data_IF_390928190263
#
_entry.id   IF_390928190263
#
_cell.length_a   1.000
_cell.length_b   1.000
_cell.length_c   1.000
_cell.angle_alpha   90.00
_cell.angle_beta   90.00
_cell.angle_gamma   90.00
#
_symmetry.space_group_name_H-M   'P 1'
#
loop_
_entity.id
_entity.type
_entity.pdbx_description
1 polymer ?
#
# COMPACT_ATOMS: atom_id res chain seq x y z
N UNK A 1 28.83 -0.17 16.06
CA UNK A 1 27.73 0.73 16.83
C UNK A 1 26.75 -0.45 17.61
N UNK A 2 26.21 0.20 19.03
CA UNK A 2 24.97 -0.10 19.42
C UNK A 2 23.84 0.89 19.28
N UNK A 3 23.15 -0.01 19.26
CA UNK A 3 21.01 0.96 18.77
C UNK A 3 20.89 1.51 20.03
N UNK A 4 20.94 1.24 21.58
CA UNK A 4 20.88 1.99 23.24
C UNK A 4 19.05 1.28 23.29
N UNK A 5 18.85 0.12 22.64
CA UNK A 5 17.45 -0.58 22.61
C UNK A 5 17.17 -1.53 23.79
N UNK A 6 16.12 -1.47 24.54
CA UNK A 6 15.82 -2.71 25.61
C UNK A 6 15.74 -3.69 24.84
N UNK A 7 15.02 -4.18 23.84
CA UNK A 7 14.93 -5.00 23.11
C UNK A 7 14.34 -5.31 21.63
N UNK A 8 14.86 -6.22 21.01
CA UNK A 8 14.75 -5.78 19.62
C UNK A 8 13.62 -7.73 18.91
N UNK A 9 12.94 -7.18 17.68
CA UNK A 9 12.18 -8.19 17.09
C UNK A 9 12.91 -9.00 16.22
N UNK A 10 13.32 -10.67 16.58
CA UNK A 10 14.14 -11.37 15.69
C UNK A 10 13.52 -12.67 15.40
N UNK A 11 13.51 -12.94 14.26
CA UNK A 11 12.64 -14.19 13.61
C UNK A 11 11.31 -14.28 14.62
N UNK A 12 10.47 -13.39 14.39
CA UNK A 12 8.94 -13.60 15.27
C UNK A 12 9.65 -13.52 16.81
N UNK A 13 10.49 -13.31 17.13
CA UNK A 13 9.95 -13.20 18.55
C UNK A 13 11.06 -12.05 19.56
N UNK A 14 10.51 -11.70 20.39
CA UNK A 14 10.95 -10.65 21.62
C UNK A 14 12.32 -11.01 22.31
N UNK A 15 13.50 -10.72 21.78
CA UNK A 15 14.61 -10.65 22.25
C UNK A 15 15.11 -9.58 23.01
N UNK A 16 14.91 -9.50 24.49
CA UNK A 16 15.40 -8.73 25.28
C UNK A 16 16.96 -8.13 25.00
N UNK A 17 17.68 -6.57 25.53
CA UNK A 17 18.51 -6.49 25.60
C UNK A 17 19.02 -5.28 24.06
N UNK A 18 20.34 -4.85 23.98
CA UNK A 18 20.90 -4.04 22.91
C UNK A 18 21.00 -4.88 21.69
N UNK A 19 21.06 -4.07 20.72
CA UNK A 19 21.62 -4.71 19.07
C UNK A 19 23.01 -3.95 19.00
N UNK A 20 24.01 -4.87 18.45
CA UNK A 20 24.53 -3.72 17.99
C UNK A 20 25.34 -4.51 16.30
N UNK A 21 25.37 -3.00 15.77
CA UNK A 21 25.48 -3.30 14.11
C UNK A 21 26.90 -3.20 13.85
N UNK A 22 27.64 -4.06 13.20
CA UNK A 22 29.12 -3.77 12.61
C UNK A 22 29.68 -4.14 11.38
N UNK A 23 30.03 -3.36 10.32
CA UNK A 23 29.70 -2.73 9.14
C UNK A 23 28.30 -3.34 8.26
N UNK A 24 27.34 -2.34 9.11
CA UNK A 24 26.19 -2.35 8.46
C UNK A 24 25.48 -3.71 8.64
N UNK A 25 26.10 -4.43 9.42
CA UNK A 25 25.22 -5.79 9.43
C UNK A 25 25.11 -6.32 11.42
N UNK A 26 23.61 -6.60 11.68
CA UNK A 26 23.51 -7.13 13.09
C UNK A 26 24.90 -7.89 13.24
N UNK A 27 25.86 -7.58 14.61
CA UNK A 27 26.49 -8.42 14.94
C UNK A 27 26.51 -9.03 15.78
N UNK A 28 25.40 -8.36 16.82
CA UNK A 28 24.97 -9.36 17.82
C UNK A 28 23.36 -9.02 18.50
N UNK A 29 22.69 -9.37 19.11
CA UNK A 29 21.47 -9.37 19.52
C UNK A 29 21.36 -9.33 21.45
N UNK A 30 20.56 -9.12 22.20
CA UNK A 30 20.36 -9.46 23.61
C UNK A 30 21.22 -8.86 24.42
N UNK A 31 22.44 -7.77 23.72
CA UNK A 31 23.41 -7.43 24.70
C UNK A 31 22.93 -6.63 25.94
N UNK A 32 23.70 -6.37 27.09
CA UNK A 32 23.17 -5.43 28.70
C UNK A 32 23.90 -4.27 27.92
N UNK A 33 22.91 -3.16 28.36
CA UNK A 33 23.03 -1.81 28.55
C UNK A 33 21.78 -0.82 27.94
N UNK A 34 20.88 -1.63 26.98
CA UNK A 34 20.12 -0.76 26.35
C UNK A 34 18.69 -0.47 27.23
N UNK A 35 18.35 0.95 26.92
CA UNK A 35 17.71 1.26 27.78
C UNK A 35 16.14 1.73 27.98
N UNK A 36 15.91 2.23 26.36
CA UNK A 36 14.33 1.84 26.15
C UNK A 36 14.00 2.07 24.47
N UNK A 37 12.83 1.48 24.12
CA UNK A 37 12.62 1.26 23.09
C UNK A 37 12.75 0.00 22.50
N UNK A 38 12.11 -0.64 21.10
CA UNK A 38 12.39 -1.80 20.74
C UNK A 38 13.01 -1.91 19.20
N UNK A 39 13.84 -2.81 18.69
CA UNK A 39 14.28 -2.11 17.34
C UNK A 39 13.25 -3.34 16.66
N UNK A 40 12.79 -3.38 15.44
CA UNK A 40 11.87 -4.03 14.98
C UNK A 40 12.73 -4.19 13.66
N UNK A 41 12.38 -4.88 12.41
CA UNK A 41 12.82 -4.80 11.13
C UNK A 41 12.25 -3.62 10.24
N UNK A 42 13.15 -3.59 9.72
CA UNK A 42 12.31 -1.88 8.60
C UNK A 42 10.89 -2.26 7.95
N UNK A 43 10.12 -1.53 8.08
CA UNK A 43 8.94 -1.70 7.47
C UNK A 43 8.88 -1.67 5.72
N UNK A 44 7.50 -2.21 5.66
CA UNK A 44 7.48 -2.36 3.82
C UNK A 44 6.11 -1.64 3.53
N UNK A 45 6.13 -0.88 2.46
CA UNK A 45 4.73 -0.13 2.56
C UNK A 45 3.96 -0.48 1.09
N UNK A 46 2.90 -1.73 0.63
CA UNK A 46 2.91 -1.88 -0.61
C UNK A 46 2.04 -0.73 -1.09
N UNK A 47 1.70 0.45 -0.72
CA UNK A 47 0.41 1.39 -0.97
C UNK A 47 1.16 2.86 -0.74
N UNK A 48 2.18 3.45 -1.89
CA UNK A 48 2.52 4.68 -1.69
C UNK A 48 2.09 5.76 -3.11
N UNK A 49 1.46 6.63 -3.18
CA UNK A 49 0.71 7.34 -3.91
C UNK A 49 1.42 8.47 -3.73
N UNK A 50 2.23 9.28 -2.61
CA UNK A 50 3.23 9.95 -2.59
C UNK A 50 3.42 10.42 -1.16
N UNK A 51 4.67 11.46 -0.54
CA UNK A 51 4.40 11.83 0.38
C UNK A 51 5.35 13.59 0.46
N UNK A 52 4.95 14.30 1.57
CA UNK A 52 6.00 15.07 1.60
C UNK A 52 5.83 16.04 0.08
N UNK A 53 4.97 16.65 -0.43
CA UNK A 53 4.52 17.83 -1.74
C UNK A 53 4.93 16.27 -2.93
N UNK A 54 5.54 15.33 -2.63
CA UNK A 54 6.04 14.60 -4.05
C UNK A 54 4.41 13.71 -4.10
N UNK A 55 4.05 13.57 -5.15
CA UNK A 55 2.98 13.02 -6.08
C UNK A 55 4.09 12.27 -7.00
N UNK A 56 3.70 10.34 -6.79
CA UNK A 56 4.36 9.47 -7.45
C UNK A 56 3.89 9.45 -9.08
N UNK A 57 2.32 9.72 -9.27
CA UNK A 57 2.17 10.08 -10.60
C UNK A 57 2.55 11.14 -11.92
N UNK A 58 2.88 12.27 -10.79
CA UNK A 58 3.79 13.70 -11.46
C UNK A 58 5.55 14.14 -11.36
N UNK A 59 6.08 13.11 -10.60
CA UNK A 59 7.07 13.30 -10.37
C UNK A 59 7.83 13.16 -10.84
N UNK A 60 9.47 13.54 -10.95
CA UNK A 60 10.64 13.57 -11.41
C UNK A 60 11.37 12.04 -11.21
N UNK A 61 12.49 11.61 -12.11
CA UNK A 61 13.25 11.08 -11.29
C UNK A 61 14.08 11.25 -10.08
N UNK A 62 14.37 12.39 -9.87
CA UNK A 62 15.23 12.99 -8.34
C UNK A 62 14.11 13.13 -7.34
N UNK A 63 12.96 13.37 -7.87
CA UNK A 63 10.77 13.33 -6.87
C UNK A 63 10.99 11.71 -6.26
N UNK A 64 11.11 11.44 -7.08
CA UNK A 64 11.01 9.48 -6.47
C UNK A 64 11.95 9.54 -5.90
N UNK A 65 13.18 9.55 -5.92
CA UNK A 65 14.64 9.70 -5.35
C UNK A 65 14.42 9.98 -3.66
N UNK A 66 14.15 11.49 -4.03
CA UNK A 66 13.51 12.00 -2.55
C UNK A 66 12.41 11.21 -1.52
N UNK A 67 11.42 10.86 -2.23
CA UNK A 67 10.42 10.23 -1.43
C UNK A 67 11.15 9.09 -0.86
N UNK A 68 11.88 8.60 -1.57
CA UNK A 68 12.61 6.99 -0.89
C UNK A 68 13.24 8.06 0.41
N UNK A 69 13.62 9.01 0.13
CA UNK A 69 14.41 9.12 1.65
C UNK A 69 13.62 9.97 2.24
N UNK A 70 12.54 10.64 2.06
CA UNK A 70 11.71 10.40 3.10
C UNK A 70 10.67 9.75 3.84
N UNK A 71 10.24 8.70 2.96
CA UNK A 71 9.63 7.26 3.70
C UNK A 71 11.03 6.68 4.44
N UNK A 72 11.95 6.42 4.48
CA UNK A 72 13.39 6.32 4.98
C UNK A 72 13.34 6.64 6.62
N UNK A 73 12.67 7.85 6.61
CA UNK A 73 12.60 8.65 7.82
C UNK A 73 11.61 8.52 8.52
N UNK A 74 10.53 7.96 8.02
CA UNK A 74 9.57 7.06 8.89
C UNK A 74 9.84 5.73 8.79
N UNK A 75 10.91 5.28 8.69
CA UNK A 75 11.25 3.74 9.18
C UNK A 75 10.72 3.15 7.78
N UNK A 76 10.73 3.67 6.71
CA UNK A 76 9.95 2.81 5.97
C UNK A 76 11.07 1.83 4.86
N UNK A 77 11.59 1.12 4.56
CA UNK A 77 12.66 0.37 4.15
C UNK A 77 12.59 0.06 2.75
N UNK A 78 11.30 -0.37 2.13
CA UNK A 78 10.81 -0.79 0.77
C UNK A 78 9.50 -0.30 0.49
N UNK A 79 9.42 -0.24 0.19
CA UNK A 79 8.26 0.46 -0.90
C UNK A 79 7.10 0.07 -2.25
N UNK A 80 6.76 0.14 -2.34
CA UNK A 80 6.05 0.09 -3.83
C UNK A 80 5.09 1.63 -4.53
N UNK A 81 5.94 2.20 -5.41
CA UNK A 81 5.03 4.08 -5.87
C UNK A 81 3.96 3.35 -6.60
N UNK A 82 2.93 3.40 -5.95
CA UNK A 82 1.52 3.30 -6.41
C UNK A 82 1.05 4.84 -7.41
N UNK A 83 0.53 4.44 -8.71
CA UNK A 83 -0.34 4.77 -9.62
C UNK A 83 -1.63 4.77 -9.57
N UNK A 84 -2.24 5.73 -8.83
CA UNK A 84 -3.87 5.54 -9.14
C UNK A 84 -4.23 6.04 -10.46
N UNK A 85 -5.54 5.54 -11.17
CA UNK A 85 -6.11 5.76 -12.44
C UNK A 85 -6.09 7.46 -12.93
N UNK A 86 -5.43 7.50 -14.16
CA UNK A 86 -5.45 8.43 -14.72
C UNK A 86 -5.09 8.59 -15.95
N UNK A 87 -4.88 9.73 -16.94
CA UNK A 87 -4.81 9.68 -18.08
C UNK A 87 -3.85 8.60 -18.61
N UNK A 88 -3.93 7.68 -19.53
CA UNK A 88 -2.84 6.43 -19.98
C UNK A 88 -1.76 6.91 -20.29
N UNK A 89 -1.61 8.20 -20.82
CA UNK A 89 -0.27 8.43 -20.81
C UNK A 89 0.69 9.00 -19.91
N UNK A 90 -0.19 9.62 -19.31
CA UNK A 90 0.57 10.04 -17.64
C UNK A 90 0.48 8.71 -16.88
N UNK A 91 -0.05 7.67 -16.75
CA UNK A 91 0.13 6.80 -16.41
C UNK A 91 1.47 5.72 -17.13
N UNK A 92 1.96 5.82 -18.25
CA UNK A 92 2.47 5.70 -18.88
C UNK A 92 4.18 6.01 -18.62
N UNK A 93 4.18 7.67 -18.79
CA UNK A 93 5.73 8.32 -18.09
C UNK A 93 5.53 8.17 -16.77
N UNK A 94 4.78 7.98 -15.89
CA UNK A 94 5.14 8.09 -14.17
C UNK A 94 5.97 6.28 -14.83
N UNK A 95 5.62 5.31 -15.06
CA UNK A 95 5.89 3.91 -14.85
C UNK A 95 7.63 4.47 -15.62
N UNK A 96 7.85 5.15 -16.56
CA UNK A 96 9.16 5.52 -17.05
C UNK A 96 10.05 6.10 -15.97
N UNK A 97 9.30 7.08 -15.36
CA UNK A 97 10.07 7.71 -14.75
C UNK A 97 10.47 7.03 -13.34
N UNK A 98 9.52 5.98 -12.89
CA UNK A 98 9.93 5.16 -11.43
C UNK A 98 11.34 4.46 -11.91
N UNK A 99 11.40 3.99 -13.23
CA UNK A 99 11.54 2.93 -13.85
C UNK A 99 13.41 3.90 -13.99
N UNK A 100 13.42 4.69 -14.13
CA UNK A 100 14.67 5.68 -14.41
C UNK A 100 15.51 6.13 -12.80
N UNK A 101 14.80 6.26 -12.03
CA UNK A 101 14.84 6.67 -10.78
C UNK A 101 15.27 5.37 -10.23
N UNK A 102 15.26 4.06 -10.37
CA UNK A 102 15.80 2.69 -9.53
C UNK A 102 17.37 2.66 -9.92
N UNK A 103 17.92 2.91 -11.25
CA UNK A 103 19.35 2.98 -11.50
C UNK A 103 19.99 4.03 -11.36
N UNK A 104 19.33 5.13 -11.08
CA UNK A 104 20.48 6.47 -10.61
C UNK A 104 21.71 6.60 -9.72
N UNK A 105 22.01 7.07 -9.41
CA UNK A 105 23.60 7.13 -8.33
C UNK A 105 23.07 6.86 -7.02
N UNK A 106 23.43 6.07 -6.41
CA UNK A 106 23.46 5.58 -5.09
C UNK A 106 24.29 7.01 -4.50
N UNK A 107 23.15 7.97 -3.66
CA UNK A 107 23.25 8.74 -2.64
C UNK A 107 23.92 8.24 -1.40
N UNK A 108 24.91 8.83 -0.65
CA UNK A 108 24.84 8.25 0.84
C UNK A 108 24.26 8.25 1.81
N UNK A 109 22.82 8.94 1.35
CA UNK A 109 21.62 9.50 2.32
C UNK A 109 21.00 8.25 1.97
N UNK A 110 20.73 7.25 3.27
CA UNK A 110 19.17 6.36 3.50
C UNK A 110 18.42 6.66 2.84
N UNK A 111 17.56 5.93 1.82
CA UNK A 111 16.37 5.77 1.29
C UNK A 111 16.05 4.68 1.63
N UNK A 112 14.42 4.28 1.29
CA UNK A 112 13.29 3.77 1.06
C UNK A 112 13.76 3.05 -0.37
N UNK A 113 13.74 1.36 -0.57
CA UNK A 113 13.85 0.95 -1.99
C UNK A 113 12.69 0.39 -2.47
N UNK A 114 12.91 0.66 -3.68
CA UNK A 114 11.37 0.54 -4.32
C UNK A 114 11.32 -0.77 -4.91
N UNK A 115 10.21 -1.97 -4.86
CA UNK A 115 9.78 -3.32 -4.95
C UNK A 115 9.43 -3.33 -6.11
N UNK A 116 9.09 -2.75 -7.28
CA UNK A 116 8.50 -2.76 -8.39
C UNK A 116 6.94 -1.54 -8.19
N UNK A 117 6.40 -1.34 -9.17
CA UNK A 117 5.45 -0.16 -9.10
C UNK A 117 4.02 -0.95 -8.45
N UNK A 118 3.09 -0.59 -8.13
CA UNK A 118 1.76 -0.77 -7.95
C UNK A 118 0.64 -0.13 -8.63
N UNK A 119 -0.01 -0.72 -9.57
CA UNK A 119 -1.10 -0.35 -10.68
C UNK A 119 -2.37 -0.48 -10.04
N UNK A 120 -3.20 0.73 -9.53
CA UNK A 120 -4.28 0.84 -9.04
C UNK A 120 -5.47 1.51 -9.96
N UNK A 121 -5.59 -0.26 -10.76
CA UNK A 121 -6.43 0.64 -11.92
C UNK A 121 -5.90 0.49 -13.20
N UNK A 122 -6.29 0.93 -14.68
CA UNK A 122 -7.71 1.48 -14.87
C UNK A 122 -9.06 0.73 -14.20
N UNK A 123 -8.93 -0.55 -14.37
CA UNK A 123 -9.72 -1.67 -14.46
C UNK A 123 -10.81 -1.55 -13.11
N UNK A 124 -10.86 -0.33 -13.30
CA UNK A 124 -12.20 -0.20 -11.44
C UNK A 124 -13.54 -0.45 -11.88
N UNK A 125 -14.03 -0.64 -10.61
CA UNK A 125 -15.56 -0.71 -10.81
C UNK A 125 -16.06 1.49 -10.86
N UNK A 126 -16.62 1.38 -11.41
CA UNK A 126 -17.49 3.07 -11.50
C UNK A 126 -18.08 3.22 -9.96
N UNK A 127 -18.58 2.18 -9.94
CA UNK A 127 -19.70 2.47 -8.55
C UNK A 127 -18.77 2.37 -7.32
N UNK A 128 -17.49 2.01 -7.18
CA UNK A 128 -16.91 1.80 -5.89
C UNK A 128 -15.44 2.55 -6.59
N UNK A 129 -15.54 3.82 -7.39
CA UNK A 129 -14.24 4.53 -8.06
C UNK A 129 -13.14 5.04 -6.65
N UNK A 130 -14.28 5.54 -5.60
CA UNK A 130 -13.40 6.19 -4.54
C UNK A 130 -12.88 7.31 -4.68
N UNK A 131 -11.97 7.75 -4.86
CA UNK A 131 -10.52 9.06 -5.55
C UNK A 131 -10.10 9.05 -6.35
N UNK A 132 -10.88 8.02 -7.42
CA UNK A 132 -10.41 7.24 -8.79
C UNK A 132 -11.23 8.43 -9.85
N UNK A 133 -11.07 9.16 -10.74
CA UNK A 133 -11.41 9.98 -11.71
C UNK A 133 -11.96 9.21 -12.14
N UNK A 134 -13.65 9.04 -12.54
CA UNK A 134 -14.49 8.16 -13.31
C UNK A 134 -13.99 8.08 -14.65
N UNK A 135 -13.94 8.61 -15.27
CA UNK A 135 -13.52 9.11 -16.87
C UNK A 135 -11.86 8.63 -17.65
N UNK A 136 -11.28 8.58 -16.29
CA UNK A 136 -9.85 7.28 -16.71
C UNK A 136 -10.40 6.12 -16.53
N UNK A 137 -11.54 5.35 -15.68
CA UNK A 137 -11.43 4.36 -15.80
C UNK A 137 -11.65 3.43 -16.63
N UNK A 138 -11.21 2.29 -17.11
CA UNK A 138 -10.90 1.85 -18.11
C UNK A 138 -11.52 0.12 -17.80
N UNK A 139 -12.52 -0.46 -19.24
CA UNK A 139 -12.63 -1.90 -19.19
C UNK A 139 -11.36 -2.27 -19.11
N UNK A 140 -11.41 -3.77 -19.26
CA UNK A 140 -10.34 -4.46 -18.54
C UNK A 140 -9.60 -5.15 -20.14
N UNK A 141 -8.82 -4.85 -21.20
CA UNK A 141 -7.63 -4.42 -22.26
C UNK A 141 -6.23 -5.19 -21.98
N UNK A 142 -6.31 -6.12 -23.06
CA UNK A 142 -5.26 -6.71 -22.45
C UNK A 142 -3.84 -5.92 -23.21
N UNK A 143 -4.21 -5.20 -24.62
CA UNK A 143 -3.04 -4.16 -24.95
C UNK A 143 -3.23 -3.24 -24.35
N UNK A 144 -3.92 -2.28 -23.31
CA UNK A 144 -3.72 -1.93 -22.53
C UNK A 144 -3.14 -1.56 -21.59
N UNK A 145 -3.32 -3.26 -20.76
CA UNK A 145 -2.32 -3.72 -19.95
C UNK A 145 -1.00 -3.82 -20.18
N UNK A 146 -0.85 -4.45 -21.56
CA UNK A 146 0.53 -4.77 -22.38
C UNK A 146 1.50 -3.07 -22.38
N UNK A 147 0.53 -2.04 -22.68
CA UNK A 147 1.25 -1.42 -23.07
C UNK A 147 1.82 -0.19 -21.76
N UNK A 148 1.26 -0.66 -20.47
CA UNK A 148 1.91 -0.48 -18.99
C UNK A 148 3.07 -1.33 -18.52
N UNK A 149 3.13 -2.45 -18.72
CA UNK A 149 4.01 -3.78 -18.77
C UNK A 149 5.19 -2.93 -19.18
N UNK A 150 5.11 -2.35 -20.16
CA UNK A 150 6.21 -2.18 -21.02
C UNK A 150 6.84 -0.72 -20.82
N UNK A 151 6.36 -0.15 -20.33
CA UNK A 151 6.34 1.46 -19.98
C UNK A 151 7.76 1.73 -19.26
N UNK A 152 8.45 0.72 -18.45
CA UNK A 152 9.67 1.05 -18.34
C UNK A 152 10.20 0.81 -16.81
N UNK A 153 9.23 -0.01 -15.77
CA UNK A 153 9.30 -0.14 -14.72
C UNK A 153 8.52 -1.54 -14.45
N UNK A 154 9.17 -2.48 -14.01
CA UNK A 154 8.74 -3.76 -13.34
C UNK A 154 7.23 -3.34 -12.09
N UNK A 155 6.31 -3.37 -12.73
CA UNK A 155 4.92 -3.73 -12.62
C UNK A 155 4.68 -5.04 -11.67
N UNK A 156 4.81 -4.98 -10.20
CA UNK A 156 4.58 -6.31 -9.30
C UNK A 156 3.41 -6.26 -8.77
N UNK A 157 2.44 -5.30 -8.91
CA UNK A 157 1.20 -5.65 -8.44
C UNK A 157 -0.28 -4.74 -9.06
N UNK A 158 -1.05 -5.80 -8.70
CA UNK A 158 -2.16 -5.01 -10.50
C UNK A 158 -3.72 -4.48 -9.27
N UNK A 159 -4.12 -3.61 -9.04
CA UNK A 159 -5.87 -3.44 -8.35
C UNK A 159 -6.48 -3.61 -9.70
N UNK A 160 -7.45 -4.46 -9.20
CA UNK A 160 -8.53 -4.82 -10.41
C UNK A 160 -10.10 -4.81 -9.72
N UNK A 161 -11.11 -4.86 -10.08
CA UNK A 161 -12.39 -5.03 -10.44
C UNK A 161 -13.11 -6.68 -10.95
N UNK A 162 -12.62 -7.70 -10.10
CA UNK A 162 -12.80 -8.75 -10.57
C UNK A 162 -14.16 -9.19 -11.11
N UNK A 163 -15.52 -8.14 -11.25
CA UNK A 163 -16.71 -8.08 -11.72
C UNK A 163 -16.76 -7.80 -12.87
N UNK A 164 -15.94 -7.11 -13.68
CA UNK A 164 -15.78 -6.26 -15.01
C UNK A 164 -15.73 -7.42 -16.05
N UNK A 165 -16.60 -7.15 -17.40
CA UNK A 165 -16.20 -8.14 -18.00
C UNK A 165 -15.16 -8.22 -18.89
N UNK A 166 -14.42 -9.51 -19.13
CA UNK A 166 -13.18 -9.68 -19.14
C UNK A 166 -11.97 -9.21 -17.94
N UNK A 167 -12.35 -9.37 -16.94
CA UNK A 167 -11.53 -9.40 -15.71
C UNK A 167 -10.51 -10.50 -15.72
N UNK A 168 -10.97 -11.72 -16.06
CA UNK A 168 -10.57 -12.91 -15.78
C UNK A 168 -9.29 -13.31 -16.90
N UNK A 169 -9.34 -12.52 -18.02
CA UNK A 169 -8.59 -12.57 -19.00
C UNK A 169 -7.19 -11.72 -18.25
N UNK A 170 -7.57 -10.54 -17.64
CA UNK A 170 -6.71 -9.69 -17.07
C UNK A 170 -5.73 -10.44 -16.12
N UNK A 171 -6.20 -11.05 -14.98
CA UNK A 171 -5.90 -11.90 -14.05
C UNK A 171 -5.19 -12.62 -15.05
N UNK A 172 -5.36 -13.76 -15.48
CA UNK A 172 -4.28 -14.59 -16.00
C UNK A 172 -3.36 -14.16 -16.59
N UNK A 173 -3.42 -13.14 -17.47
CA UNK A 173 -2.30 -12.37 -17.92
C UNK A 173 -1.01 -12.39 -16.81
N UNK A 174 -1.56 -11.17 -15.89
CA UNK A 174 -1.01 -10.67 -14.47
C UNK A 174 -0.21 -11.99 -14.20
N UNK A 175 -1.60 -13.12 -13.91
CA UNK A 175 -0.57 -14.32 -13.30
C UNK A 175 0.31 -15.28 -14.04
N UNK A 176 0.42 -15.37 -15.12
CA UNK A 176 1.11 -16.13 -16.08
C UNK A 176 2.62 -15.19 -16.37
N UNK A 177 2.66 -13.74 -15.84
CA UNK A 177 3.62 -13.14 -15.66
C UNK A 177 4.66 -12.62 -14.11
N UNK A 178 4.11 -13.55 -13.18
CA UNK A 178 4.22 -13.85 -11.76
C UNK A 178 4.02 -11.93 -11.25
N UNK A 179 2.95 -11.44 -11.88
CA UNK A 179 2.38 -9.99 -10.93
C UNK A 179 1.23 -9.99 -10.17
N UNK A 180 1.21 -9.95 -9.00
CA UNK A 180 0.25 -10.23 -8.10
C UNK A 180 -1.12 -9.34 -7.98
N UNK A 181 -1.90 -10.11 -8.24
CA UNK A 181 -3.52 -9.49 -8.32
C UNK A 181 -3.97 -9.09 -7.23
N UNK A 182 -4.59 -8.18 -6.77
CA UNK A 182 -5.07 -7.45 -5.86
C UNK A 182 -6.33 -7.04 -6.25
N UNK A 183 -7.49 -7.28 -5.41
CA UNK A 183 -9.28 -7.47 -5.72
C UNK A 183 -9.21 -5.99 -4.66
N UNK A 184 -9.62 -4.50 -5.75
CA UNK A 184 -10.27 -3.48 -5.00
C UNK A 184 -10.83 -2.66 -5.42
N UNK A 185 -11.64 -1.84 -5.45
CA UNK A 185 -12.48 -0.44 -6.22
C UNK A 185 -13.75 -1.47 -6.67
N UNK A 186 -14.27 -2.74 -6.10
CA UNK A 186 -14.97 -3.42 -6.67
C UNK A 186 -16.39 -3.61 -6.22
N UNK A 187 -17.19 -3.48 -6.68
CA UNK A 187 -18.14 -4.23 -6.19
C UNK A 187 -18.76 -5.58 -6.37
N UNK A 188 -17.88 -6.74 -6.80
CA UNK A 188 -17.66 -7.71 -6.45
C UNK A 188 -18.67 -8.37 -5.06
N UNK A 189 -19.54 -9.50 -5.44
CA UNK A 189 -20.42 -10.54 -4.85
C UNK A 189 -19.01 -11.18 -4.40
N UNK A 190 -18.95 -11.90 -3.22
CA UNK A 190 -18.10 -13.28 -2.56
C UNK A 190 -17.82 -14.10 -3.88
N UNK A 191 -19.33 -14.67 -4.32
CA UNK A 191 -18.82 -15.55 -5.44
C UNK A 191 -18.14 -15.04 -6.52
N UNK A 192 -18.11 -13.78 -7.11
CA UNK A 192 -17.38 -13.87 -7.63
C UNK A 192 -15.98 -13.18 -7.51
N UNK A 193 -15.59 -12.81 -6.16
CA UNK A 193 -14.28 -12.70 -5.28
C UNK A 193 -13.76 -13.93 -5.26
N UNK A 194 -14.54 -14.92 -4.60
CA UNK A 194 -13.90 -16.47 -4.81
C UNK A 194 -13.77 -16.89 -5.92
N UNK A 195 -14.27 -16.72 -6.79
CA UNK A 195 -13.94 -17.10 -8.67
C UNK A 195 -12.35 -16.53 -8.51
N UNK A 196 -12.56 -15.29 -8.65
CA UNK A 196 -10.91 -14.65 -9.02
C UNK A 196 -9.74 -14.89 -8.35
N UNK A 197 -10.29 -15.25 -6.63
CA UNK A 197 -9.15 -15.88 -5.78
C UNK A 197 -8.82 -17.28 -6.25
N UNK A 198 -9.73 -17.84 -6.50
CA UNK A 198 -9.12 -19.64 -7.07
C UNK A 198 -8.48 -19.34 -8.18
N UNK A 199 -8.93 -18.57 -9.44
CA UNK A 199 -7.96 -18.30 -10.90
C UNK A 199 -6.51 -17.67 -10.39
N UNK A 200 -6.00 -16.95 -8.99
CA UNK A 200 -4.80 -16.90 -8.59
C UNK A 200 -4.55 -15.40 -8.08
N UNK A 201 -5.55 -14.79 -8.05
CA UNK A 201 -5.77 -13.42 -6.66
C UNK A 201 -5.24 -13.49 -5.61
N UNK A 202 -4.63 -13.22 -4.82
CA UNK A 202 -3.77 -13.20 -3.50
C UNK A 202 -3.73 -12.27 -2.09
N UNK A 203 -4.57 -11.08 -2.97
CA UNK A 203 -4.74 -10.17 -1.79
C UNK A 203 -5.67 -9.37 -2.08
N UNK A 204 -6.20 -8.42 -1.42
CA UNK A 204 -7.09 -7.67 -1.50
C UNK A 204 -6.60 -5.87 -0.83
N UNK A 205 -7.01 -4.83 -1.84
CA UNK A 205 -6.65 -3.60 -1.25
C UNK A 205 -7.23 -2.98 -0.23
N UNK A 206 -7.00 -2.38 0.71
CA UNK A 206 -7.06 -1.63 1.35
C UNK A 206 -9.23 -1.71 1.96
N UNK A 207 -8.38 -2.92 2.83
CA UNK A 207 -10.00 -4.04 3.02
C UNK A 207 -10.64 -3.04 3.50
N UNK A 208 -12.17 -3.43 3.13
CA UNK A 208 -13.40 -2.45 3.40
C UNK A 208 -13.59 -0.90 2.47
N UNK A 209 -12.43 -0.33 2.33
CA UNK A 209 -12.39 1.22 1.41
C UNK A 209 -12.56 1.05 0.27
N UNK A 210 -13.56 1.48 -0.64
CA UNK A 210 -14.30 1.43 -1.84
C UNK A 210 -14.36 0.29 -2.02
N UNK A 211 -15.25 -0.87 -1.61
CA UNK A 211 -16.03 -2.53 -1.75
C UNK A 211 -17.17 -2.03 -1.84
N UNK A 212 -17.69 -3.17 -2.06
CA UNK A 212 -19.19 -3.71 -1.54
C UNK A 212 -19.05 -3.66 -0.42
N UNK A 213 -20.23 -3.14 0.25
CA UNK A 213 -20.33 -2.77 1.88
C UNK A 213 -20.59 -4.37 2.24
N UNK A 214 -19.77 -4.92 3.18
CA UNK A 214 -19.94 -6.20 4.64
C UNK A 214 -21.33 -6.43 4.90
N UNK A 215 -22.16 -7.35 4.21
CA UNK A 215 -23.24 -7.51 4.96
C UNK A 215 -23.46 -9.04 5.41
N UNK A 216 -24.14 -9.21 6.42
CA UNK A 216 -24.24 -10.82 6.91
C UNK A 216 -24.77 -12.01 5.93
N UNK A 217 -25.67 -11.24 4.94
CA UNK A 217 -26.15 -12.39 3.95
C UNK A 217 -25.60 -11.95 2.40
N UNK A 218 -24.77 -10.42 2.60
CA UNK A 218 -24.43 -10.26 1.39
C UNK A 218 -22.28 -9.61 1.45
N UNK A 219 -21.39 -10.73 2.05
CA UNK A 219 -20.55 -10.02 2.40
C UNK A 219 -19.54 -9.37 1.75
N UNK A 220 -19.74 -9.58 0.19
CA UNK A 220 -19.09 -9.04 -0.57
C UNK A 220 -17.28 -9.33 -0.89
N UNK A 221 -16.40 -8.86 -1.46
CA UNK A 221 -15.31 -9.15 -1.23
C UNK A 221 -14.80 -9.29 -0.04
N UNK A 222 -15.03 -8.23 0.86
CA UNK A 222 -14.02 -8.17 2.24
C UNK A 222 -14.57 -9.39 2.85
N UNK A 223 -16.22 -10.11 2.98
CA UNK A 223 -16.09 -11.07 3.54
C UNK A 223 -15.47 -12.68 2.76
N UNK A 224 -15.25 -12.51 1.60
CA UNK A 224 -14.73 -13.35 0.94
C UNK A 224 -13.27 -13.56 1.54
N UNK A 225 -12.35 -12.50 1.13
CA UNK A 225 -10.92 -12.61 1.86
C UNK A 225 -10.90 -13.02 2.83
N UNK A 226 -11.53 -12.44 4.00
CA UNK A 226 -11.58 -13.16 5.65
C UNK A 226 -11.83 -14.07 5.71
N UNK A 227 -12.46 -15.16 4.76
CA UNK A 227 -13.33 -16.23 5.05
C UNK A 227 -12.23 -17.36 4.45
N UNK A 228 -10.87 -16.73 3.82
CA UNK A 228 -9.78 -17.73 3.44
C UNK A 228 -8.24 -17.18 3.69
N UNK A 229 -7.87 -18.57 4.16
CA UNK A 229 -6.59 -18.31 4.82
C UNK A 229 -5.43 -18.22 3.46
N UNK A 230 -5.72 -18.35 2.04
CA UNK A 230 -4.76 -18.05 1.50
C UNK A 230 -5.03 -16.34 0.46
N UNK A 231 -5.30 -15.94 1.12
CA UNK A 231 -5.57 -14.22 1.10
C UNK A 231 -4.80 -13.84 1.62
N UNK A 232 -4.43 -12.69 1.04
CA UNK A 232 -3.18 -11.11 1.89
C UNK A 232 -4.33 -10.21 2.17
N UNK A 233 -4.67 -9.89 3.26
CA UNK A 233 -5.49 -8.60 3.62
C UNK A 233 -4.68 -7.58 3.56
N UNK A 234 -4.78 -6.52 3.10
CA UNK A 234 -4.24 -5.14 3.08
C UNK A 234 -5.07 -4.04 4.15
N UNK A 235 -4.50 -3.58 4.67
CA UNK A 235 -4.97 -2.63 6.11
C UNK A 235 -4.57 -1.27 6.00
N UNK A 236 -5.70 -0.18 5.85
CA UNK A 236 -4.73 1.52 6.51
C UNK A 236 -5.47 1.16 8.11
N UNK A 237 -4.43 1.42 8.55
CA UNK A 237 -4.80 1.46 10.27
C UNK A 237 -4.52 2.77 10.89
N UNK A 238 -5.20 3.95 10.25
CA UNK A 238 -5.44 4.58 10.57
C UNK A 238 -5.92 5.50 11.37
N UNK A 239 -7.06 4.86 11.77
CA UNK A 239 -8.17 5.23 13.40
C UNK A 239 -8.95 6.23 11.74
N UNK A 240 -8.74 6.43 10.22
CA UNK A 240 -9.93 7.34 9.85
C UNK A 240 -10.53 6.55 8.67
N UNK A 241 -9.69 5.74 7.78
CA UNK A 241 -10.30 4.71 7.15
C UNK A 241 -10.63 3.40 8.07
N UNK A 242 -10.76 3.25 8.64
CA UNK A 242 -11.03 1.82 9.70
C UNK A 242 -11.04 2.96 11.06
N UNK A 243 -12.56 2.63 12.00
CA UNK A 243 -12.66 2.42 13.05
C UNK A 243 -12.22 1.29 14.18
N UNK A 244 -11.59 1.79 14.93
CA UNK A 244 -10.63 0.91 16.23
C UNK A 244 -11.28 -0.52 16.22
N UNK A 245 -12.67 -0.80 16.29
CA UNK A 245 -13.16 -1.74 16.06
C UNK A 245 -12.91 -2.76 14.94
N UNK A 246 -12.83 -2.49 13.50
CA UNK A 246 -13.20 -2.87 12.61
C UNK A 246 -11.81 -3.34 12.17
N UNK A 247 -10.41 -2.81 12.54
CA UNK A 247 -9.19 -2.78 12.73
C UNK A 247 -8.99 -4.01 13.22
N UNK A 248 -9.58 -4.03 14.88
CA UNK A 248 -9.33 -5.45 15.54
C UNK A 248 -9.85 -6.22 14.82
N UNK A 249 -11.34 -6.11 14.30
CA UNK A 249 -11.90 -7.17 13.87
C UNK A 249 -11.38 -8.31 12.31
N UNK A 250 -10.52 -7.13 12.07
CA UNK A 250 -10.11 -7.40 10.58
C UNK A 250 -8.75 -8.29 11.11
N UNK A 251 -7.75 -7.90 11.80
CA UNK A 251 -7.10 -8.20 12.64
C UNK A 251 -6.89 -9.90 13.35
N UNK A 252 -8.06 -9.86 14.24
CA UNK A 252 -8.42 -11.15 14.71
C UNK A 252 -9.10 -12.33 13.63
N UNK A 253 -9.70 -11.79 12.16
CA UNK A 253 -10.31 -12.90 11.69
C UNK A 253 -8.98 -13.28 10.52
N UNK A 254 -7.71 -12.10 10.40
CA UNK A 254 -7.05 -11.82 8.87
C UNK A 254 -5.89 -12.35 9.54
N UNK A 255 -5.38 -12.81 10.74
CA UNK A 255 -4.26 -13.21 11.65
C UNK A 255 -3.34 -14.20 11.01
N UNK A 256 -2.30 -13.34 10.48
CA UNK A 256 -1.03 -13.79 10.31
C UNK A 256 -0.93 -13.77 8.45
N UNK A 257 -2.26 -12.90 8.14
CA UNK A 257 -2.45 -12.69 6.45
C UNK A 257 -2.89 -10.99 6.86
N UNK A 258 -2.54 -9.84 7.35
CA UNK A 258 -2.97 -8.64 7.44
C UNK A 258 -1.20 -8.21 6.83
N UNK A 259 -1.17 -7.24 5.92
CA UNK A 259 -0.22 -6.61 5.46
C UNK A 259 -0.92 -4.93 5.52
N UNK A 260 0.05 -4.45 6.46
CA UNK A 260 -0.12 -2.94 7.13
C UNK A 260 0.26 -2.22 5.82
N UNK A 261 -0.70 -1.16 5.03
CA UNK A 261 -0.36 -0.13 3.99
C UNK A 261 -0.80 1.28 4.29
N UNK A 262 0.20 1.94 4.26
CA UNK A 262 -0.31 3.16 4.53
C UNK A 262 -1.19 4.21 3.57
N UNK A 263 -1.36 3.97 2.53
CA UNK A 263 -1.96 4.63 1.00
C UNK A 263 -1.86 6.46 1.33
N UNK A 264 -0.74 6.51 1.67
CA UNK A 264 -0.11 8.07 1.28
C UNK A 264 -0.45 8.74 0.43
N UNK A 265 -0.70 9.66 0.62
CA UNK A 265 -0.62 10.93 -0.87
C UNK A 265 0.41 11.90 -0.48
N UNK A 266 0.35 12.62 -1.57
CA UNK A 266 1.55 13.91 -1.35
C UNK A 266 1.63 14.51 -0.25
N UNK A 267 0.13 14.79 0.05
CA UNK A 267 -0.01 15.74 1.66
C UNK A 267 0.51 15.25 2.56
N UNK A 268 0.95 14.15 2.64
CA UNK A 268 1.25 13.44 4.20
C UNK A 268 2.39 14.03 4.75
N UNK A 269 2.18 14.56 6.01
CA UNK A 269 3.70 15.42 7.00
C UNK A 269 3.41 16.61 6.82
N UNK A 270 2.65 17.21 5.53
CA UNK A 270 2.50 18.29 5.33
C UNK A 270 1.39 19.63 6.67
N UNK A 271 0.23 18.89 7.14
CA UNK A 271 -0.40 19.56 8.20
C UNK A 271 -1.37 19.87 7.03
N UNK A 272 -2.72 20.31 7.62
CA UNK A 272 -3.58 20.81 7.54
C UNK A 272 -3.60 21.79 5.65
N UNK A 273 -4.01 21.74 4.94
CA UNK A 273 -4.15 22.75 3.36
C UNK A 273 -5.23 22.55 2.19
N UNK A 274 -4.69 22.15 1.37
CA UNK A 274 -5.17 22.50 -0.20
C UNK A 274 -4.12 21.71 -0.41
N UNK A 275 -4.47 20.29 -1.33
CA UNK A 275 -3.26 20.01 -2.19
C UNK A 275 -3.29 19.26 -3.55
N UNK A 276 -3.06 18.41 -3.98
CA UNK A 276 -3.31 17.57 -5.17
C UNK A 276 -2.94 15.87 -5.11
N UNK A 277 -3.76 15.22 -5.39
CA UNK A 277 -3.66 13.58 -5.48
C UNK A 277 -4.05 13.28 -6.95
N UNK A 278 -2.97 12.89 -7.47
CA UNK A 278 -2.95 12.76 -9.21
C UNK A 278 -3.80 13.69 -9.64
N UNK A 279 -4.84 13.69 -10.26
CA UNK A 279 -5.45 15.00 -11.14
C UNK A 279 -6.38 15.70 -10.46
N UNK A 280 -6.74 15.24 -9.34
CA UNK A 280 -7.77 15.72 -8.18
C UNK A 280 -7.34 16.70 -7.69
N UNK A 281 -8.12 17.49 -6.81
CA UNK A 281 -7.64 18.32 -5.71
C UNK A 281 -8.45 17.64 -4.53
N UNK A 282 -7.88 17.88 -3.52
CA UNK A 282 -7.78 17.61 -2.13
C UNK A 282 -7.60 18.67 -0.77
N UNK A 283 -8.76 18.60 -0.06
CA UNK A 283 -8.09 19.13 0.85
C UNK A 283 -8.17 18.69 2.32
N UNK A 284 -7.08 18.78 3.28
CA UNK A 284 -6.67 17.91 4.33
C UNK A 284 -7.09 19.08 5.30
N UNK A 285 -8.01 18.53 6.15
CA UNK A 285 -8.33 18.63 7.19
C UNK A 285 -8.42 17.92 9.23
N UNK A 286 -8.06 18.57 9.75
CA UNK A 286 -7.70 17.62 10.95
C UNK A 286 -6.91 16.41 10.77
N UNK A 287 -5.96 16.48 9.89
CA UNK A 287 -5.41 15.08 9.45
C UNK A 287 -5.98 14.08 8.36
N UNK A 288 -7.38 14.51 8.12
CA UNK A 288 -8.20 13.80 6.99
C UNK A 288 -8.25 14.60 5.64
N UNK A 289 -7.81 13.31 4.37
CA UNK A 289 -7.84 14.16 3.09
C UNK A 289 -9.01 13.60 2.79
N UNK A 290 -9.94 14.54 1.80
CA UNK A 290 -11.35 14.29 1.39
C UNK A 290 -11.08 15.20 -0.12
N UNK A 291 -11.84 14.86 -1.04
CA UNK A 291 -12.49 15.07 -2.43
C UNK A 291 -13.38 16.39 -2.03
N UNK A 292 -13.63 17.06 -3.15
CA UNK A 292 -14.67 18.15 -2.95
C UNK A 292 -16.60 17.50 -2.23
N UNK A 293 -16.21 16.27 -2.69
CA UNK A 293 -17.65 15.92 -2.35
C UNK A 293 -17.81 15.17 -1.06
N UNK A 294 -16.73 15.09 -0.42
CA UNK A 294 -16.18 14.50 1.16
C UNK A 294 -15.77 13.05 1.33
N UNK A 295 -15.87 12.59 -0.32
CA UNK A 295 -14.91 11.44 -0.62
C UNK A 295 -13.57 11.34 0.09
N UNK A 296 -13.03 10.02 0.88
CA UNK A 296 -11.96 10.28 1.65
C UNK A 296 -10.91 9.61 0.03
N UNK A 297 -9.71 10.50 0.36
CA UNK A 297 -8.74 10.55 -0.68
C UNK A 297 -7.34 10.14 -0.34
N UNK A 298 -6.98 9.22 0.18
CA UNK A 298 -5.73 8.43 0.42
C UNK A 298 -5.55 9.25 2.12
N UNK A 299 -4.39 8.71 2.49
CA UNK A 299 -4.06 8.52 3.95
C UNK A 299 -3.19 9.92 4.23
N UNK A 300 -2.71 10.31 5.26
CA UNK A 300 -1.72 11.55 5.27
C UNK A 300 -0.88 11.23 6.58
N UNK A 301 -1.18 10.20 6.76
CA UNK A 301 -0.25 9.39 8.29
C UNK A 301 0.43 8.08 7.38
N UNK A 302 2.19 8.55 7.97
CA UNK A 302 2.86 7.36 7.51
C UNK A 302 2.47 5.99 8.21
N UNK A 303 2.69 4.91 7.42
CA UNK A 303 2.72 3.46 7.45
C UNK A 303 2.94 3.38 9.15
N UNK A 304 3.96 3.59 10.17
CA UNK A 304 4.44 3.43 11.50
C UNK A 304 3.36 3.90 12.39
N UNK A 305 2.41 4.90 11.63
CA UNK A 305 1.21 5.29 12.27
C UNK A 305 0.18 4.02 12.50
N UNK A 306 -0.30 3.41 11.52
CA UNK A 306 -0.81 2.65 11.93
C UNK A 306 0.02 1.25 12.67
N UNK A 307 0.89 0.59 12.52
CA UNK A 307 1.99 -0.21 13.60
C UNK A 307 1.56 0.59 14.79
N UNK A 308 1.75 1.64 15.28
CA UNK A 308 1.40 2.27 16.63
C UNK A 308 -0.21 1.66 17.21
N UNK A 309 -0.86 2.54 16.53
CA UNK A 309 -2.74 2.37 16.16
C UNK A 309 -2.86 0.95 16.69
N UNK A 310 -2.15 -0.21 16.23
CA UNK A 310 -2.67 -1.99 16.65
C UNK A 310 -2.01 -1.89 18.26
N UNK A 311 -0.48 -1.63 18.33
CA UNK A 311 -0.18 -1.87 19.67
C UNK A 311 -1.16 -0.68 20.46
N UNK A 312 -2.02 0.32 20.23
CA UNK A 312 -2.00 0.79 21.03
C UNK A 312 -3.44 -0.18 21.23
N UNK A 313 -3.79 -0.50 20.31
CA UNK A 313 -5.47 -1.66 20.31
C UNK A 313 -4.75 -2.79 21.28
N UNK A 314 -3.38 -3.05 21.46
CA UNK A 314 -2.82 -4.48 22.49
C UNK A 314 -2.92 -5.57 21.38
N UNK A 315 -3.27 -5.35 20.50
CA UNK A 315 -1.85 -6.26 18.91
C UNK A 315 -0.34 -6.43 19.42
N UNK A 316 -0.02 -7.42 20.33
CA UNK A 316 1.40 -8.39 20.77
C UNK A 316 1.82 -7.70 19.28
N UNK A 317 3.38 -7.17 19.36
CA UNK A 317 4.38 -7.03 18.84
C UNK A 317 5.16 -8.16 18.30
N UNK A 318 4.76 -9.36 19.14
CA UNK A 318 5.11 -10.55 18.47
C UNK A 318 3.91 -11.52 18.55
#
# INVERSE_FOLDING_TARGET
MKLGVAAAVVDGSLVRGDVEIHEGRIAAVGLPGGRSGIAIPGLVDLQVNGFRGIDVLQATPDGIRALGVELARTGVLWYKPTLITAPEELMRLALATIGESVGGPQTRAARARILGAHLEGPFLSEERAGAHPVEHLRRPDLDLLASFLLAGCAVTTVTLAPELPRADEIIDALIGRNITVSLGHTDATAPVAHAAFDQGARTVTHLFNAMRPFGHRDPGVAGAALAREDVIVQMIADGVHLAPEAILATWRAARGRVALVSDLIAAGGLGDGAFRFGTADVTVEGGVSRLADGTLAGAVRPLAWGLRMLVELGVPIV
#
